data_IF_154176221723
#
_entry.id   IF_154176221723
#
_cell.length_a   1.000
_cell.length_b   1.000
_cell.length_c   1.000
_cell.angle_alpha   90.00
_cell.angle_beta   90.00
_cell.angle_gamma   90.00
#
_symmetry.space_group_name_H-M   'P 1'
#
loop_
_entity.id
_entity.type
_entity.pdbx_description
1 polymer ?
#
# COMPACT_ATOMS: atom_id res chain seq x y z
N UNK A 1 21.97 45.87 62.19
CA UNK A 1 20.59 45.88 61.35
C UNK A 1 20.85 45.85 59.70
N UNK A 2 20.80 44.68 58.92
CA UNK A 2 20.29 44.57 57.55
C UNK A 2 21.43 45.20 56.37
N UNK A 3 22.39 44.88 55.52
CA UNK A 3 21.28 43.93 54.85
C UNK A 3 22.67 44.08 53.76
N UNK A 4 22.59 42.54 52.65
CA UNK A 4 22.85 42.35 51.63
C UNK A 4 24.64 42.30 51.14
N UNK A 5 25.19 41.22 51.06
CA UNK A 5 25.30 40.01 49.77
C UNK A 5 25.69 40.77 48.39
N UNK A 6 26.73 40.02 47.94
CA UNK A 6 26.67 40.00 46.43
C UNK A 6 28.26 39.21 46.12
N UNK A 7 28.22 38.36 46.62
CA UNK A 7 29.48 36.63 45.99
C UNK A 7 29.34 36.46 44.58
N UNK A 8 30.29 36.77 43.65
CA UNK A 8 30.65 36.67 42.52
C UNK A 8 31.18 35.18 42.29
N UNK A 9 30.68 34.34 42.22
CA UNK A 9 30.67 33.44 41.24
C UNK A 9 30.86 32.87 39.94
N UNK A 10 31.79 32.87 39.83
CA UNK A 10 32.51 32.63 37.75
C UNK A 10 32.23 31.33 37.93
N UNK A 11 31.32 30.75 36.98
CA UNK A 11 31.26 29.26 36.81
C UNK A 11 31.64 29.33 35.15
N UNK A 12 32.90 28.54 34.65
CA UNK A 12 33.04 28.18 33.55
C UNK A 12 32.30 27.14 33.19
N UNK A 13 31.16 27.59 31.83
CA UNK A 13 30.14 26.85 31.17
C UNK A 13 31.08 26.62 29.56
N UNK A 14 31.50 25.25 30.01
CA UNK A 14 31.98 24.81 28.61
C UNK A 14 31.04 23.97 27.41
N UNK A 15 30.54 25.42 26.79
CA UNK A 15 29.70 24.84 25.72
C UNK A 15 30.42 24.25 24.64
N UNK A 16 29.80 23.28 24.51
CA UNK A 16 29.94 21.61 23.64
C UNK A 16 29.19 22.18 22.46
N UNK A 17 30.29 23.24 21.64
CA UNK A 17 28.98 23.40 20.29
C UNK A 17 29.38 22.05 19.30
N UNK A 18 27.45 21.54 19.83
CA UNK A 18 27.67 20.80 18.61
C UNK A 18 27.64 20.88 16.73
N UNK A 19 28.15 20.95 16.14
CA UNK A 19 28.05 21.98 14.82
C UNK A 19 27.15 21.18 14.36
N UNK A 20 26.33 21.31 13.76
CA UNK A 20 25.34 20.69 12.98
C UNK A 20 26.40 19.97 11.75
N UNK A 21 26.50 18.54 11.83
CA UNK A 21 26.93 18.17 10.34
C UNK A 21 26.08 18.47 8.93
N UNK A 22 26.51 19.49 9.00
CA UNK A 22 25.89 19.80 7.06
C UNK A 22 26.43 19.21 6.05
N UNK A 23 25.99 18.18 6.44
CA UNK A 23 25.64 17.04 5.21
C UNK A 23 25.46 17.64 4.05
N UNK A 24 26.51 18.33 2.80
CA UNK A 24 25.39 18.66 1.77
C UNK A 24 24.49 17.80 1.14
N UNK A 25 23.31 17.99 1.00
CA UNK A 25 22.50 17.55 0.63
C UNK A 25 22.53 17.52 -1.27
N UNK A 26 22.82 16.38 -1.87
CA UNK A 26 23.28 16.31 -3.08
C UNK A 26 22.06 17.00 -4.13
N UNK A 27 22.00 17.87 -5.00
CA UNK A 27 21.21 18.90 -5.35
C UNK A 27 20.40 18.08 -6.06
N UNK A 28 18.76 18.07 -5.38
CA UNK A 28 17.87 17.29 -5.82
C UNK A 28 17.94 15.37 -5.20
N UNK A 29 18.40 15.60 -4.54
CA UNK A 29 18.27 14.04 -3.36
C UNK A 29 18.70 12.43 -4.36
N UNK A 30 19.17 13.07 -5.17
CA UNK A 30 19.12 11.99 -6.12
C UNK A 30 21.11 11.02 -5.80
N UNK A 31 20.65 9.46 -5.71
CA UNK A 31 22.19 9.18 -5.71
C UNK A 31 22.57 8.48 -7.04
N UNK A 32 24.02 8.21 -6.64
CA UNK A 32 24.80 7.66 -8.01
C UNK A 32 24.73 6.26 -8.19
N UNK A 33 24.95 5.77 -9.19
CA UNK A 33 24.34 4.17 -9.11
C UNK A 33 25.05 3.88 -10.09
N UNK A 34 25.36 2.83 -10.23
CA UNK A 34 26.32 1.66 -10.79
C UNK A 34 26.09 0.73 -11.06
N UNK A 35 25.78 -0.36 -12.81
CA UNK A 35 25.10 -1.00 -12.74
C UNK A 35 26.81 -2.70 -13.01
N UNK A 36 25.96 -3.59 -12.17
CA UNK A 36 27.32 -4.81 -12.17
C UNK A 36 26.19 -5.97 -12.59
N UNK A 37 27.03 -7.30 -12.34
CA UNK A 37 26.62 -8.17 -12.83
C UNK A 37 27.08 -9.59 -11.28
N UNK A 38 26.22 -10.02 -10.84
CA UNK A 38 27.09 -11.35 -10.10
C UNK A 38 26.76 -12.80 -10.95
N UNK A 39 27.36 -13.59 -11.24
CA UNK A 39 27.19 -15.23 -11.62
C UNK A 39 26.10 -15.05 -12.81
N UNK A 40 26.16 -13.41 -13.26
CA UNK A 40 24.88 -13.63 -14.56
C UNK A 40 23.89 -12.72 -14.26
N UNK A 41 23.80 -12.45 -12.79
CA UNK A 41 22.82 -11.40 -12.76
C UNK A 41 22.93 -10.42 -12.25
N UNK A 42 22.14 -9.47 -12.99
CA UNK A 42 22.30 -8.02 -13.16
C UNK A 42 21.64 -7.30 -11.55
N UNK A 43 22.54 -6.26 -10.70
CA UNK A 43 22.10 -5.61 -9.56
C UNK A 43 22.84 -4.08 -10.13
N UNK A 44 22.20 -3.37 -8.83
CA UNK A 44 22.85 -1.65 -9.06
C UNK A 44 23.40 -1.52 -7.61
N UNK A 45 24.80 -0.97 -7.72
CA UNK A 45 25.13 -0.68 -6.53
C UNK A 45 25.30 1.15 -6.37
N UNK A 46 24.57 1.73 -4.88
CA UNK A 46 25.06 2.79 -4.65
C UNK A 46 26.35 3.31 -4.44
N UNK A 47 26.86 4.34 -5.50
CA UNK A 47 28.39 4.93 -5.30
C UNK A 47 28.43 6.72 -4.93
N UNK A 48 29.54 6.67 -4.66
CA UNK A 48 29.96 8.22 -4.30
C UNK A 48 28.49 8.79 -3.31
N UNK A 49 28.05 7.92 -2.32
CA UNK A 49 27.00 8.42 -1.45
C UNK A 49 28.01 9.45 -0.45
N UNK A 50 27.06 10.32 0.12
CA UNK A 50 27.60 11.19 0.86
C UNK A 50 27.90 10.61 2.89
N UNK A 51 26.99 10.17 2.65
CA UNK A 51 26.81 8.94 3.78
C UNK A 51 27.06 7.58 3.34
N UNK A 52 27.79 6.99 3.82
CA UNK A 52 28.62 6.05 3.79
C UNK A 52 27.60 4.69 4.39
N UNK A 53 27.09 4.85 5.21
CA UNK A 53 26.35 4.21 6.23
C UNK A 53 25.02 3.86 5.45
N UNK A 54 24.20 4.59 4.83
CA UNK A 54 23.18 4.55 3.98
C UNK A 54 23.54 3.96 3.07
N UNK A 55 24.83 4.09 2.12
CA UNK A 55 24.79 2.91 1.07
C UNK A 55 25.39 1.78 1.29
N UNK A 56 26.25 1.32 2.31
CA UNK A 56 26.23 0.39 2.95
C UNK A 56 24.93 -0.40 3.18
N UNK A 57 24.12 0.03 3.62
CA UNK A 57 22.56 -0.13 3.97
C UNK A 57 22.08 -1.00 2.82
N UNK A 58 22.10 0.06 1.64
CA UNK A 58 21.00 -0.19 0.11
C UNK A 58 22.26 -1.30 -0.33
N UNK A 59 23.61 -1.08 -0.06
CA UNK A 59 24.49 -1.97 -1.61
C UNK A 59 24.06 -3.40 -1.02
N UNK A 60 23.85 -3.48 0.68
CA UNK A 60 23.88 -5.16 1.38
C UNK A 60 22.58 -5.73 0.84
N UNK A 61 21.63 -5.32 0.52
CA UNK A 61 19.99 -5.76 0.13
C UNK A 61 20.28 -6.20 -1.53
N UNK A 62 20.43 -5.05 -2.28
CA UNK A 62 20.67 -5.33 -3.82
C UNK A 62 22.00 -6.38 -4.47
N UNK A 63 22.81 -6.63 -3.36
CA UNK A 63 23.80 -7.30 -4.04
C UNK A 63 23.47 -8.64 -3.25
N UNK A 64 22.22 -8.69 -2.19
CA UNK A 64 21.73 -10.10 -1.60
C UNK A 64 20.58 -11.11 -2.60
N UNK A 65 20.10 -9.69 -2.85
CA UNK A 65 18.93 -10.10 -4.48
C UNK A 65 19.90 -11.13 -5.46
N UNK A 66 20.91 -10.27 -5.80
CA UNK A 66 21.69 -10.80 -7.12
C UNK A 66 22.62 -12.48 -6.97
N UNK A 67 22.92 -12.21 -5.40
CA UNK A 67 23.31 -13.76 -4.82
C UNK A 67 22.40 -14.61 -4.49
N UNK A 68 20.86 -14.01 -4.47
CA UNK A 68 19.89 -15.34 -3.88
C UNK A 68 19.03 -15.46 -5.81
N UNK A 69 19.21 -14.95 -6.51
CA UNK A 69 19.26 -15.01 -7.87
C UNK A 69 19.81 -15.90 -8.63
N UNK A 70 21.26 -15.98 -8.53
CA UNK A 70 22.30 -16.66 -8.84
C UNK A 70 22.19 -17.82 -8.50
N UNK A 71 21.63 -17.77 -7.22
CA UNK A 71 21.96 -19.68 -6.15
C UNK A 71 20.49 -20.33 -7.10
N UNK A 72 19.17 -19.52 -7.35
CA UNK A 72 18.30 -20.02 -7.58
C UNK A 72 18.98 -20.54 -9.61
N UNK A 73 19.11 -19.94 -10.31
CA UNK A 73 20.01 -19.78 -11.45
C UNK A 73 20.91 -21.05 -11.89
N UNK A 74 21.56 -20.90 -11.01
CA UNK A 74 22.84 -22.56 -10.87
C UNK A 74 22.22 -23.42 -9.92
N UNK A 75 20.68 -23.55 -9.65
CA UNK A 75 20.64 -24.82 -9.17
C UNK A 75 20.34 -25.96 -9.83
N UNK A 76 20.39 -27.17 -9.14
CA UNK A 76 20.19 -28.23 -10.10
C UNK A 76 18.77 -28.43 -10.68
N UNK A 77 18.05 -27.73 -10.42
CA UNK A 77 16.20 -27.96 -11.12
C UNK A 77 16.10 -27.55 -12.13
N UNK A 78 17.02 -25.94 -12.28
CA UNK A 78 16.97 -25.24 -13.79
C UNK A 78 17.93 -25.64 -14.66
N UNK A 79 19.41 -26.33 -13.97
CA UNK A 79 20.64 -26.64 -14.52
C UNK A 79 20.38 -28.19 -15.27
N UNK A 80 19.62 -28.92 -14.94
CA UNK A 80 19.60 -30.33 -15.32
C UNK A 80 18.73 -30.42 -16.94
N UNK A 81 18.21 -29.02 -17.08
CA UNK A 81 17.60 -29.18 -18.51
C UNK A 81 18.00 -27.87 -19.68
N UNK A 82 18.32 -28.12 -20.50
CA UNK A 82 19.00 -27.06 -21.07
C UNK A 82 18.14 -25.92 -21.61
N UNK A 83 16.91 -26.39 -21.51
CA UNK A 83 15.85 -25.00 -21.99
C UNK A 83 15.31 -24.23 -20.84
N UNK A 84 15.48 -24.81 -19.76
CA UNK A 84 15.29 -24.16 -18.64
C UNK A 84 16.22 -22.92 -18.33
N UNK A 85 15.56 -21.69 -17.77
CA UNK A 85 16.46 -20.95 -17.11
C UNK A 85 15.63 -19.76 -16.36
N UNK A 86 16.25 -19.10 -15.00
CA UNK A 86 16.28 -18.50 -14.52
C UNK A 86 16.72 -16.92 -14.37
N UNK A 87 16.25 -15.68 -15.00
CA UNK A 87 16.82 -14.95 -15.26
C UNK A 87 16.20 -13.58 -14.18
N UNK A 88 16.78 -12.41 -14.35
CA UNK A 88 16.59 -11.23 -13.23
C UNK A 88 16.70 -9.92 -14.37
N UNK A 89 16.23 -9.07 -14.41
CA UNK A 89 16.63 -7.57 -14.78
C UNK A 89 16.53 -6.70 -14.17
N UNK A 90 16.89 -5.58 -14.05
CA UNK A 90 16.70 -4.61 -12.94
C UNK A 90 16.62 -2.96 -13.62
N UNK A 91 15.95 -2.37 -13.27
CA UNK A 91 14.83 -1.12 -13.13
C UNK A 91 15.72 -0.14 -12.31
N UNK A 92 16.05 0.96 -12.57
CA UNK A 92 15.71 1.80 -11.49
C UNK A 92 14.67 2.91 -11.62
N UNK A 93 13.64 2.76 -11.06
CA UNK A 93 12.02 3.52 -11.33
C UNK A 93 12.16 4.68 -11.04
N UNK A 94 13.14 5.15 -9.69
CA UNK A 94 12.83 6.13 -8.97
C UNK A 94 14.27 6.90 -8.40
N UNK A 95 14.99 7.81 -8.50
CA UNK A 95 15.89 8.25 -8.23
C UNK A 95 16.00 9.51 -7.80
N UNK A 96 15.16 10.38 -7.32
CA UNK A 96 15.21 11.84 -6.57
C UNK A 96 14.35 12.10 -5.60
N UNK A 97 14.60 13.00 -4.94
CA UNK A 97 14.16 13.89 -3.87
C UNK A 97 13.96 13.32 -2.47
N UNK A 98 15.37 12.36 -2.41
CA UNK A 98 15.89 11.51 -1.11
C UNK A 98 15.09 10.05 -1.24
N UNK A 99 14.69 9.58 -2.66
CA UNK A 99 14.35 8.46 -2.73
C UNK A 99 14.35 7.57 -3.78
N UNK A 100 14.69 6.22 -3.79
CA UNK A 100 15.26 5.21 -4.52
C UNK A 100 14.50 3.87 -4.41
N UNK A 101 14.24 3.95 -6.00
CA UNK A 101 13.14 2.73 -6.15
C UNK A 101 13.84 1.67 -7.28
N UNK A 102 14.13 0.58 -6.79
CA UNK A 102 14.99 -0.06 -7.86
C UNK A 102 13.78 -1.50 -7.55
N UNK A 103 13.54 -1.94 -9.07
CA UNK A 103 12.85 -2.93 -9.52
C UNK A 103 13.03 -3.96 -10.13
N UNK A 104 13.25 -5.09 -9.56
CA UNK A 104 14.10 -6.65 -10.25
C UNK A 104 12.78 -7.70 -10.80
N UNK A 105 13.01 -7.57 -12.26
CA UNK A 105 12.36 -8.61 -12.70
C UNK A 105 12.42 -9.44 -12.50
N UNK A 106 12.03 -11.18 -12.47
CA UNK A 106 12.31 -12.72 -12.29
C UNK A 106 11.50 -13.11 -13.58
N UNK A 107 12.23 -13.82 -14.70
CA UNK A 107 11.60 -14.57 -15.58
C UNK A 107 12.13 -16.23 -15.23
N UNK A 108 11.23 -17.31 -14.51
CA UNK A 108 11.57 -18.57 -15.01
C UNK A 108 11.25 -19.07 -15.79
N UNK A 109 11.75 -20.10 -16.74
CA UNK A 109 11.02 -21.06 -17.68
C UNK A 109 11.88 -22.39 -16.75
N UNK A 110 10.97 -23.35 -16.51
CA UNK A 110 10.85 -25.00 -16.07
C UNK A 110 10.01 -26.18 -17.05
N UNK A 111 9.52 -25.02 -18.95
CA UNK A 111 8.64 -26.08 -19.22
C UNK A 111 7.39 -25.15 -19.30
N UNK A 112 6.26 -26.04 -20.28
CA UNK A 112 4.98 -25.33 -20.50
C UNK A 112 5.41 -24.33 -22.03
N UNK A 113 4.29 -23.84 -21.95
CA UNK A 113 3.62 -22.69 -22.81
C UNK A 113 4.42 -21.32 -22.75
N UNK A 114 5.16 -20.80 -21.73
CA UNK A 114 5.31 -19.96 -21.64
C UNK A 114 6.33 -19.46 -20.52
N UNK A 115 7.38 -18.44 -19.80
CA UNK A 115 8.05 -18.75 -18.76
C UNK A 115 6.76 -17.77 -17.29
N UNK A 116 7.28 -17.98 -16.32
CA UNK A 116 6.41 -17.29 -15.26
C UNK A 116 7.02 -15.92 -14.56
N UNK A 117 6.58 -15.21 -14.54
CA UNK A 117 6.99 -13.83 -14.87
C UNK A 117 6.79 -13.41 -13.34
N UNK A 118 8.10 -12.77 -12.09
CA UNK A 118 7.68 -12.45 -11.05
C UNK A 118 8.67 -10.77 -10.89
N UNK A 119 8.51 -10.50 -9.60
CA UNK A 119 8.80 -8.95 -9.49
C UNK A 119 9.22 -8.41 -8.24
N UNK A 120 10.28 -7.98 -7.52
CA UNK A 120 10.67 -7.47 -6.03
C UNK A 120 10.99 -5.97 -5.91
N UNK A 121 10.32 -5.47 -4.93
CA UNK A 121 10.81 -3.87 -5.45
C UNK A 121 11.72 -3.49 -4.32
N UNK A 122 12.84 -2.74 -4.23
CA UNK A 122 13.24 -2.16 -3.18
C UNK A 122 13.15 -0.03 -3.41
N UNK A 123 12.62 -0.31 -2.51
CA UNK A 123 12.23 1.31 -1.69
C UNK A 123 13.02 1.64 -0.51
N UNK A 124 13.55 3.17 -0.97
CA UNK A 124 14.77 3.36 0.27
C UNK A 124 14.14 5.37 0.46
N UNK A 125 13.91 5.42 1.53
CA UNK A 125 14.64 6.53 1.63
C UNK A 125 16.44 6.52 1.60
N UNK A 126 16.48 7.58 0.21
CA UNK A 126 17.87 7.23 -0.19
C UNK A 126 18.88 8.31 0.86
N UNK A 127 18.59 9.12 1.76
CA UNK A 127 19.44 10.06 2.28
C UNK A 127 20.10 9.10 3.67
N UNK A 128 19.36 8.11 4.20
CA UNK A 128 19.73 7.63 5.10
C UNK A 128 19.69 5.89 4.92
N UNK A 129 19.28 5.40 3.93
CA UNK A 129 19.47 3.90 3.42
C UNK A 129 18.37 3.43 3.85
N UNK A 130 16.69 3.43 4.75
CA UNK A 130 16.50 2.84 5.33
C UNK A 130 15.63 2.04 4.20
N UNK A 131 15.53 0.76 4.16
CA UNK A 131 14.02 0.53 2.97
C UNK A 131 12.89 0.97 3.62
N UNK A 132 12.12 1.34 2.68
CA UNK A 132 10.27 1.68 2.94
C UNK A 132 9.31 0.97 2.49
N UNK A 133 8.66 0.29 3.03
CA UNK A 133 7.23 -0.87 2.57
C UNK A 133 5.96 -0.12 2.07
N UNK A 134 5.46 -1.12 1.81
CA UNK A 134 4.15 0.01 1.22
C UNK A 134 2.74 0.39 2.80
N UNK A 135 2.98 -0.93 3.81
CA UNK A 135 2.52 -0.60 4.56
C UNK A 135 3.14 0.49 5.64
N UNK A 136 4.11 1.41 5.46
CA UNK A 136 5.02 2.37 5.51
C UNK A 136 4.19 3.52 5.12
N UNK A 137 3.48 3.11 3.63
CA UNK A 137 2.68 4.72 3.23
C UNK A 137 1.20 4.17 4.05
N UNK A 138 0.61 3.11 4.09
CA UNK A 138 -0.71 2.48 4.24
C UNK A 138 -0.70 2.16 5.84
N UNK A 139 -0.07 3.15 6.27
CA UNK A 139 0.33 2.73 8.30
C UNK A 139 -1.50 2.77 8.54
N UNK A 140 -2.50 2.97 7.85
CA UNK A 140 -4.01 3.27 8.74
C UNK A 140 -5.00 2.36 7.49
N UNK A 141 -5.96 1.91 8.34
CA UNK A 141 -7.13 1.42 7.83
C UNK A 141 -7.64 2.21 7.19
N UNK A 142 -8.31 3.59 6.76
CA UNK A 142 -8.32 4.62 6.30
C UNK A 142 -7.59 4.94 5.21
N UNK A 143 -6.32 4.64 5.16
CA UNK A 143 -5.34 4.86 3.94
C UNK A 143 -5.21 3.56 2.80
N UNK A 144 -5.33 2.53 3.18
CA UNK A 144 -5.62 1.46 2.66
C UNK A 144 -6.63 1.12 1.86
N UNK A 145 -8.31 1.39 2.43
CA UNK A 145 -9.04 1.85 2.46
C UNK A 145 -9.29 2.56 0.60
N UNK A 146 -8.71 3.53 1.26
CA UNK A 146 -8.90 5.29 -0.10
C UNK A 146 -8.02 4.44 -1.74
N UNK A 147 -6.75 4.04 -0.73
CA UNK A 147 -5.60 3.50 -1.72
C UNK A 147 -6.70 2.48 -2.84
N UNK A 148 -7.59 1.06 -1.95
CA UNK A 148 -8.17 0.38 -2.75
C UNK A 148 -9.34 0.62 -3.86
N UNK A 149 -9.65 1.52 -3.07
CA UNK A 149 -11.16 2.17 -3.50
C UNK A 149 -10.62 2.51 -5.37
N UNK A 150 -9.63 3.77 -5.22
CA UNK A 150 -8.96 4.55 -5.81
C UNK A 150 -8.34 3.23 -7.03
N UNK A 151 -7.19 2.60 -6.79
CA UNK A 151 -7.24 1.36 -7.60
C UNK A 151 -8.06 0.75 -8.41
N UNK A 152 -9.50 0.20 -7.75
CA UNK A 152 -10.33 -0.77 -8.36
C UNK A 152 -10.70 0.59 -9.52
N UNK A 153 -11.42 1.78 -9.36
CA UNK A 153 -11.65 2.80 -9.80
C UNK A 153 -11.15 2.96 -11.26
N UNK A 154 -9.30 3.01 -11.08
CA UNK A 154 -8.33 2.83 -12.16
C UNK A 154 -8.67 1.64 -13.15
N UNK A 155 -8.75 0.96 -12.53
CA UNK A 155 -8.67 -0.49 -12.96
C UNK A 155 -10.11 -0.78 -13.78
N UNK A 156 -11.32 -0.30 -13.44
CA UNK A 156 -12.33 0.03 -13.84
C UNK A 156 -12.45 0.56 -15.17
N UNK A 157 -11.65 1.75 -15.19
CA UNK A 157 -11.77 2.88 -16.30
C UNK A 157 -11.09 2.42 -17.23
N UNK A 158 -9.98 1.84 -17.17
CA UNK A 158 -8.94 1.23 -18.17
C UNK A 158 -9.62 0.09 -18.62
N UNK A 159 -10.43 -1.05 -17.93
CA UNK A 159 -11.39 -1.96 -18.79
C UNK A 159 -12.25 -1.71 -19.69
N UNK A 160 -13.07 -0.38 -19.01
CA UNK A 160 -14.71 0.12 -19.68
C UNK A 160 -13.58 0.58 -21.29
N UNK A 161 -12.55 1.65 -20.77
CA UNK A 161 -11.52 1.85 -22.14
C UNK A 161 -11.16 0.84 -23.15
N UNK A 162 -10.75 -0.04 -22.61
CA UNK A 162 -9.92 -0.98 -23.57
C UNK A 162 -10.51 -2.51 -23.44
N UNK A 163 -11.51 -2.49 -24.35
CA UNK A 163 -12.34 -4.06 -24.68
C UNK A 163 -11.65 -5.16 -24.78
N UNK A 164 -10.62 -5.02 -25.47
CA UNK A 164 -9.68 -6.06 -25.80
C UNK A 164 -8.43 -6.55 -24.16
N UNK A 165 -8.37 -5.53 -23.56
CA UNK A 165 -7.79 -5.84 -22.24
C UNK A 165 -9.07 -5.70 -20.63
N UNK A 166 -9.12 -6.73 -20.49
CA UNK A 166 -9.85 -7.42 -19.08
C UNK A 166 -9.34 -7.26 -17.76
N UNK A 167 -9.39 -6.68 -17.56
CA UNK A 167 -8.93 -6.13 -16.11
C UNK A 167 -9.89 -6.37 -14.91
N UNK A 168 -9.23 -7.17 -13.67
CA UNK A 168 -10.26 -8.37 -13.04
C UNK A 168 -9.98 -6.85 -11.78
N UNK A 169 -11.51 -6.33 -11.83
CA UNK A 169 -11.65 -5.39 -10.67
C UNK A 169 -12.95 -6.15 -9.66
N UNK A 170 -13.44 -7.01 -9.44
CA UNK A 170 -14.11 -8.05 -9.10
C UNK A 170 -12.99 -8.98 -7.27
N UNK A 171 -11.60 -8.55 -7.48
CA UNK A 171 -10.65 -9.25 -6.70
C UNK A 171 -10.07 -8.26 -5.93
N UNK A 172 -10.22 -8.05 -4.60
CA UNK A 172 -10.14 -7.37 -3.25
C UNK A 172 -8.33 -7.97 -3.06
N UNK A 173 -7.17 -7.00 -3.48
CA UNK A 173 -5.92 -7.49 -3.20
C UNK A 173 -5.29 -6.60 -1.70
N UNK A 174 -4.68 -7.56 -1.29
CA UNK A 174 -3.57 -7.14 -0.38
C UNK A 174 -2.98 -5.94 -0.56
N UNK A 175 -3.07 -4.48 -0.82
CA UNK A 175 -2.14 -3.92 -1.65
C UNK A 175 -0.66 -3.66 -0.75
N UNK A 176 -1.06 -3.95 0.49
CA UNK A 176 -0.09 -3.50 1.80
C UNK A 176 1.40 -4.44 1.07
N UNK A 177 0.91 -5.44 0.48
CA UNK A 177 1.64 -6.98 0.21
C UNK A 177 2.23 -6.46 -1.17
N UNK A 178 1.49 -5.83 -1.70
CA UNK A 178 1.52 -5.46 -3.30
C UNK A 178 3.38 -4.66 -3.30
N UNK A 179 4.06 -4.72 -4.68
CA UNK A 179 5.17 -4.29 -5.32
C UNK A 179 5.26 -2.89 -5.49
N UNK A 180 5.70 -1.64 -5.22
CA UNK A 180 5.50 -0.39 -6.20
C UNK A 180 6.92 -0.07 -5.84
N UNK A 181 6.81 1.39 -6.21
CA UNK A 181 7.85 2.47 -6.59
C UNK A 181 7.31 3.90 -6.10
N UNK A 182 7.97 4.47 -6.12
CA UNK A 182 8.10 5.96 -5.86
C UNK A 182 8.05 6.58 -7.37
N UNK A 183 6.89 7.79 -7.18
CA UNK A 183 6.73 8.77 -8.08
C UNK A 183 7.03 10.14 -7.79
N UNK A 184 6.58 11.28 -8.49
CA UNK A 184 6.81 12.88 -8.30
C UNK A 184 5.67 13.48 -7.40
N UNK A 185 4.62 12.40 -7.05
CA UNK A 185 3.30 12.76 -6.58
C UNK A 185 2.61 11.81 -5.55
N UNK A 186 3.23 10.63 -5.67
CA UNK A 186 2.94 9.16 -4.82
C UNK A 186 3.64 8.38 -5.06
N UNK A 187 3.10 6.93 -5.32
CA UNK A 187 3.45 6.04 -5.43
C UNK A 187 2.64 4.71 -6.78
N UNK A 188 3.72 3.79 -7.23
CA UNK A 188 3.24 3.07 -8.64
C UNK A 188 2.83 1.86 -8.16
N UNK A 189 1.91 1.32 -7.98
CA UNK A 189 1.38 -0.28 -7.96
C UNK A 189 1.69 -0.77 -8.67
N UNK A 190 2.92 -1.96 -9.10
CA UNK A 190 3.33 -3.00 -9.93
C UNK A 190 2.82 -4.29 -9.76
N UNK A 191 1.78 -4.79 -10.33
CA UNK A 191 1.23 -6.03 -10.19
C UNK A 191 2.04 -6.91 -11.45
N UNK A 192 2.27 -8.16 -10.95
CA UNK A 192 2.38 -9.17 -12.07
C UNK A 192 1.23 -10.12 -13.16
N UNK A 193 1.79 -10.27 -13.95
CA UNK A 193 1.08 -10.48 -14.81
C UNK A 193 0.02 -11.95 -14.26
N UNK A 194 -1.08 -12.11 -14.24
CA UNK A 194 -2.42 -12.45 -13.92
C UNK A 194 -2.62 -12.20 -12.32
N UNK A 195 -2.44 -11.61 -11.76
CA UNK A 195 -2.73 -10.76 -10.48
C UNK A 195 -3.78 -9.75 -10.26
N UNK A 196 -4.22 -8.89 -11.69
CA UNK A 196 -5.29 -7.95 -12.06
C UNK A 196 -5.76 -7.89 -13.45
N UNK A 197 -4.66 -8.66 -14.37
CA UNK A 197 -4.65 -8.73 -15.76
C UNK A 197 -4.09 -10.45 -16.16
N UNK A 198 -4.79 -10.84 -17.24
CA UNK A 198 -4.46 -11.89 -17.91
C UNK A 198 -3.16 -11.88 -18.59
N UNK A 199 -2.27 -13.10 -18.86
CA UNK A 199 -1.12 -12.58 -19.20
C UNK A 199 -0.54 -11.91 -20.37
N UNK A 200 -1.04 -11.71 -21.52
CA UNK A 200 -1.19 -10.66 -22.27
C UNK A 200 -0.96 -9.39 -21.95
N UNK A 201 -1.73 -8.95 -20.82
CA UNK A 201 -1.31 -7.35 -20.54
C UNK A 201 0.24 -7.31 -20.13
N UNK A 202 0.76 -8.36 -19.76
CA UNK A 202 1.96 -7.87 -19.14
C UNK A 202 2.04 -7.12 -17.48
N UNK A 203 3.11 -6.64 -17.02
CA UNK A 203 2.50 -5.84 -15.96
C UNK A 203 2.14 -4.65 -15.98
N UNK A 204 1.08 -4.48 -15.11
CA UNK A 204 0.16 -3.76 -14.92
C UNK A 204 0.74 -2.73 -13.77
N UNK A 205 0.90 -1.29 -14.21
CA UNK A 205 1.36 -0.30 -13.25
C UNK A 205 0.15 0.55 -13.03
N UNK A 206 -0.81 1.18 -11.82
CA UNK A 206 -1.34 1.70 -11.29
C UNK A 206 -0.57 2.77 -10.38
N UNK A 207 -0.99 4.18 -10.84
CA UNK A 207 -0.14 5.43 -10.49
C UNK A 207 -1.69 5.57 -9.02
N UNK A 208 -1.01 5.92 -7.93
CA UNK A 208 -1.61 6.17 -6.50
C UNK A 208 -1.24 7.91 -6.32
N UNK A 209 -1.72 8.82 -6.18
CA UNK A 209 -1.38 9.96 -5.63
C UNK A 209 -1.28 10.31 -4.29
N UNK A 210 -0.70 11.35 -3.12
CA UNK A 210 -0.28 10.69 -2.17
C UNK A 210 -1.70 11.64 -1.43
N UNK A 211 -2.56 12.76 -2.30
CA UNK A 211 -3.38 13.40 -2.01
C UNK A 211 -4.97 12.28 -1.67
N UNK A 212 -4.82 11.38 -2.45
CA UNK A 212 -5.92 10.02 -2.23
C UNK A 212 -5.66 9.59 -0.81
N UNK A 213 -4.90 9.20 -0.33
CA UNK A 213 -4.38 8.62 1.07
C UNK A 213 -4.45 9.92 2.41
N UNK A 214 -3.91 10.94 1.97
CA UNK A 214 -3.57 11.58 2.99
C UNK A 214 -5.17 12.65 3.52
N UNK A 215 -5.78 12.96 2.84
CA UNK A 215 -6.78 13.74 3.15
C UNK A 215 -8.10 13.52 4.07
N UNK A 216 -7.98 12.99 5.15
CA UNK A 216 -8.63 12.58 6.54
C UNK A 216 -8.10 13.18 7.71
N UNK A 217 -7.83 14.46 8.20
CA UNK A 217 -7.25 14.73 9.69
C UNK A 217 -6.12 14.38 9.58
N UNK A 218 -5.01 15.36 10.13
CA UNK A 218 -3.64 15.34 10.65
C UNK A 218 -3.14 13.55 10.58
N UNK A 219 -1.59 14.17 9.85
CA UNK A 219 -0.36 14.53 10.45
C UNK A 219 0.26 14.63 9.15
N UNK A 220 1.31 16.00 9.65
CA UNK A 220 2.30 16.06 8.07
C UNK A 220 3.55 15.22 7.98
N UNK A 221 4.19 15.07 7.31
CA UNK A 221 5.54 14.94 7.20
C UNK A 221 6.24 16.41 6.68
N UNK A 222 7.06 17.30 7.01
CA UNK A 222 7.35 18.34 6.90
C UNK A 222 7.97 18.01 5.12
N UNK A 223 7.37 19.50 4.53
CA UNK A 223 8.00 20.28 3.18
C UNK A 223 8.60 19.46 2.03
N UNK A 224 8.59 19.92 0.87
CA UNK A 224 8.46 21.54 0.25
C UNK A 224 6.90 21.58 -0.71
N UNK A 225 6.90 22.83 -0.77
CA UNK A 225 5.60 23.54 -1.15
C UNK A 225 5.76 23.02 -2.76
N UNK A 226 4.36 22.51 -3.49
CA UNK A 226 3.49 22.30 -4.40
C UNK A 226 2.57 22.99 -4.42
N UNK A 227 2.60 23.18 -6.00
CA UNK A 227 1.47 24.52 -6.64
C UNK A 227 -0.68 23.61 -6.13
N UNK A 228 -1.26 24.87 -6.08
CA UNK A 228 -2.45 24.24 -5.34
C UNK A 228 -2.96 23.47 -6.72
N UNK A 229 -3.35 22.55 -6.10
CA UNK A 229 -4.42 21.44 -7.43
C UNK A 229 -5.57 21.28 -6.03
N UNK A 230 -6.06 22.02 -7.14
CA UNK A 230 -8.02 21.34 -6.45
C UNK A 230 -8.36 20.07 -6.03
N UNK A 231 -8.74 20.29 -5.21
CA UNK A 231 -8.93 19.32 -4.16
C UNK A 231 -9.77 18.01 -5.00
N UNK A 232 -9.47 16.69 -4.98
CA UNK A 232 -10.45 15.51 -5.47
C UNK A 232 -11.52 15.30 -4.83
N UNK A 233 -12.72 15.24 -5.36
CA UNK A 233 -14.14 15.25 -4.96
C UNK A 233 -13.96 14.78 -3.89
N UNK A 234 -14.38 14.72 -2.12
CA UNK A 234 -14.52 13.50 -1.07
C UNK A 234 -15.28 12.78 -2.23
N UNK A 235 -15.05 10.87 -1.33
CA UNK A 235 -15.82 10.12 -1.53
C UNK A 235 -17.21 10.28 -0.77
N UNK A 236 -18.12 10.29 -1.06
CA UNK A 236 -19.61 10.10 -0.06
C UNK A 236 -20.06 8.72 0.66
N UNK A 237 -19.85 8.88 2.03
CA UNK A 237 -20.44 7.33 2.47
C UNK A 237 -21.41 6.96 2.18
N UNK A 238 -22.67 7.67 1.72
CA UNK A 238 -23.67 7.45 1.00
C UNK A 238 -23.34 6.47 -0.21
N UNK A 239 -22.25 6.91 -0.85
CA UNK A 239 -21.94 5.98 -1.91
C UNK A 239 -21.33 4.31 -2.10
N UNK A 240 -21.52 4.13 -0.21
CA UNK A 240 -20.81 2.85 -0.09
C UNK A 240 -21.61 2.31 0.02
N UNK A 241 -21.85 1.16 -0.67
CA UNK A 241 -23.09 -0.14 -0.28
C UNK A 241 -22.21 -1.19 0.21
N UNK A 242 -22.61 -2.03 1.01
CA UNK A 242 -22.85 -2.73 1.73
C UNK A 242 -23.93 -4.38 1.26
N UNK A 243 -23.22 -5.02 0.34
CA UNK A 243 -23.96 -6.26 0.06
C UNK A 243 -23.86 -7.59 0.88
N UNK A 244 -24.08 -9.02 0.31
CA UNK A 244 -24.18 -10.04 0.97
C UNK A 244 -22.55 -10.36 0.51
N UNK A 245 -22.28 -11.70 0.73
CA UNK A 245 -20.67 -11.87 0.54
C UNK A 245 -21.04 -12.33 -0.97
N UNK A 246 -21.91 -12.56 -1.45
CA UNK A 246 -22.07 -13.67 -3.39
C UNK A 246 -22.46 -12.21 -3.74
N UNK A 247 -22.47 -10.89 -3.41
CA UNK A 247 -23.33 -9.42 -4.08
C UNK A 247 -24.82 -9.43 -4.41
N UNK A 248 -25.20 -10.33 -3.70
CA UNK A 248 -27.03 -10.69 -4.65
C UNK A 248 -27.56 -9.77 -3.83
N UNK A 249 -27.48 -9.77 -2.22
CA UNK A 249 -28.30 -9.04 -1.24
C UNK A 249 -27.95 -7.71 -1.24
N UNK A 250 -28.14 -6.22 -0.92
CA UNK A 250 -28.30 -5.45 -0.67
C UNK A 250 -28.36 -5.41 1.12
N UNK A 251 -27.42 -4.88 1.83
CA UNK A 251 -27.43 -4.74 3.29
C UNK A 251 -27.21 -3.07 3.47
N UNK A 252 -27.66 -2.33 2.75
CA UNK A 252 -27.33 -0.94 3.26
C UNK A 252 -26.32 -0.21 2.83
N UNK A 253 -26.12 1.17 3.40
CA UNK A 253 -25.15 2.02 2.91
C UNK A 253 -24.49 2.56 4.09
N UNK A 254 -23.27 3.25 4.32
CA UNK A 254 -22.34 4.05 5.01
C UNK A 254 -22.95 5.45 5.33
N UNK A 255 -24.27 5.45 4.97
CA UNK A 255 -24.81 6.88 4.97
C UNK A 255 -24.75 7.64 6.30
N UNK A 256 -23.49 8.69 6.62
CA UNK A 256 -23.75 8.68 7.81
C UNK A 256 -25.20 10.16 8.67
N UNK A 257 -26.33 10.61 7.57
CA UNK A 257 -26.85 10.25 8.19
C UNK A 257 -28.24 9.17 8.83
N UNK A 258 -28.38 9.61 10.29
CA UNK A 258 -28.82 8.33 10.48
C UNK A 258 -30.44 8.05 10.95
N UNK A 259 -30.71 9.32 9.46
CA UNK A 259 -32.01 9.27 9.25
C UNK A 259 -32.45 8.46 7.82
N UNK A 260 -31.66 8.51 7.19
CA UNK A 260 -31.26 8.01 5.62
C UNK A 260 -32.11 6.45 5.92
N UNK A 261 -33.07 5.87 4.64
CA UNK A 261 -33.85 4.63 4.87
C UNK A 261 -32.83 3.53 4.61
N UNK A 262 -31.21 3.58 3.88
CA UNK A 262 -30.59 3.14 3.48
C UNK A 262 -29.63 2.93 4.42
N UNK A 263 -29.35 3.71 5.30
CA UNK A 263 -27.76 3.61 6.13
C UNK A 263 -28.51 2.45 7.35
N UNK A 264 -26.85 2.09 7.08
CA UNK A 264 -26.79 1.30 8.43
C UNK A 264 -26.69 1.61 9.88
N UNK A 265 -26.48 3.39 9.63
CA UNK A 265 -26.45 3.97 11.20
C UNK A 265 -27.93 4.20 11.58
N UNK A 266 -28.46 4.23 10.75
CA UNK A 266 -30.59 4.19 10.88
C UNK A 266 -30.94 2.98 11.45
N UNK A 267 -30.59 3.17 13.35
CA UNK A 267 -31.12 2.33 14.07
C UNK A 267 -32.74 2.10 14.07
N UNK A 268 -33.86 2.61 13.24
CA UNK A 268 -35.20 2.58 13.32
C UNK A 268 -35.39 2.06 11.84
N UNK A 269 -34.20 2.26 11.15
CA UNK A 269 -34.73 1.52 9.55
C UNK A 269 -34.01 0.31 9.08
N UNK A 270 -34.52 -0.44 8.07
CA UNK A 270 -34.78 -1.42 7.22
C UNK A 270 -32.94 -1.83 7.64
N UNK A 271 -32.05 -1.63 7.29
CA UNK A 271 -30.81 -1.83 7.59
C UNK A 271 -29.61 -1.86 8.66
N UNK A 272 -29.97 -0.66 9.66
CA UNK A 272 -29.49 -0.23 10.52
C UNK A 272 -30.28 -1.02 11.56
N UNK A 273 -31.72 -1.37 11.73
CA UNK A 273 -32.31 -2.04 12.79
C UNK A 273 -32.10 -3.17 13.62
N UNK A 274 -31.72 -3.13 14.77
CA UNK A 274 -31.23 -4.42 15.67
C UNK A 274 -31.77 -5.52 15.20
N UNK A 275 -33.30 -5.57 15.13
CA UNK A 275 -34.50 -6.40 14.56
C UNK A 275 -34.56 -7.21 13.19
N UNK A 276 -34.29 -6.33 12.49
CA UNK A 276 -34.13 -6.41 10.88
C UNK A 276 -33.38 -7.89 10.37
N UNK A 277 -33.86 -8.81 9.07
CA UNK A 277 -32.93 -9.97 9.08
C UNK A 277 -31.77 -9.54 8.11
N UNK A 278 -32.12 -8.14 7.30
CA UNK A 278 -31.19 -7.24 6.23
C UNK A 278 -29.81 -6.67 6.83
N UNK A 279 -30.32 -6.33 8.63
CA UNK A 279 -29.40 -5.52 9.31
C UNK A 279 -28.25 -6.00 9.97
N UNK A 280 -27.23 -5.64 9.94
CA UNK A 280 -25.66 -6.61 10.29
C UNK A 280 -25.37 -6.41 11.76
N UNK A 281 -26.54 -5.42 12.22
CA UNK A 281 -26.57 -5.03 13.47
C UNK A 281 -27.51 -6.50 14.12
N UNK A 282 -28.30 -6.98 13.31
CA UNK A 282 -28.96 -8.12 14.13
C UNK A 282 -28.17 -9.04 14.86
N UNK A 283 -27.85 -9.32 15.61
CA UNK A 283 -27.42 -10.54 16.85
C UNK A 283 -27.59 -11.85 16.63
N UNK A 284 -29.09 -12.10 15.97
CA UNK A 284 -29.72 -13.00 15.66
C UNK A 284 -29.75 -13.52 14.23
N UNK A 285 -29.33 -12.50 13.36
CA UNK A 285 -29.54 -12.69 11.77
C UNK A 285 -28.66 -13.05 11.12
N UNK A 286 -28.49 -13.32 9.90
CA UNK A 286 -27.12 -14.13 9.39
C UNK A 286 -26.24 -13.23 8.38
N UNK A 287 -26.91 -11.78 8.89
CA UNK A 287 -25.58 -11.30 8.87
C UNK A 287 -25.00 -10.26 9.56
N UNK A 288 -25.10 -10.66 11.12
CA UNK A 288 -24.82 -9.74 12.36
C UNK A 288 -25.18 -10.93 13.18
N UNK A 289 -25.00 -12.04 13.05
CA UNK A 289 -24.80 -13.02 14.34
C UNK A 289 -23.62 -13.11 14.67
N UNK A 290 -23.08 -13.78 16.02
CA UNK A 290 -21.95 -14.91 15.88
C UNK A 290 -21.61 -15.85 15.46
N UNK A 291 -22.05 -16.11 15.09
CA UNK A 291 -22.45 -18.03 14.42
C UNK A 291 -22.41 -18.41 13.32
N UNK A 292 -23.11 -17.21 12.19
CA UNK A 292 -23.30 -16.92 10.82
C UNK A 292 -22.23 -17.19 10.12
N UNK A 293 -21.91 -18.06 8.97
CA UNK A 293 -20.80 -18.04 8.26
C UNK A 293 -20.89 -16.49 7.62
N UNK A 294 -22.13 -16.30 7.14
CA UNK A 294 -21.77 -14.62 6.05
C UNK A 294 -22.18 -13.15 6.90
N UNK A 295 -21.74 -13.34 8.78
CA UNK A 295 -21.99 -12.78 9.32
C UNK A 295 -20.80 -11.74 9.75
N UNK A 296 -20.77 -10.36 9.59
CA UNK A 296 -19.58 -9.73 10.46
C UNK A 296 -19.34 -10.06 11.16
N UNK A 297 -20.17 -10.27 12.36
CA UNK A 297 -19.77 -10.40 13.80
C UNK A 297 -18.80 -11.71 14.11
N UNK A 298 -19.01 -12.78 13.06
CA UNK A 298 -18.52 -14.01 12.96
C UNK A 298 -17.05 -14.15 12.73
N UNK A 299 -16.42 -14.20 14.03
CA UNK A 299 -14.30 -14.14 13.94
C UNK A 299 -14.08 -15.42 13.04
N UNK A 300 -14.82 -16.23 12.55
CA UNK A 300 -14.17 -17.42 11.90
C UNK A 300 -15.00 -17.43 10.15
N UNK A 301 -15.60 -16.29 9.96
CA UNK A 301 -15.92 -16.10 8.81
C UNK A 301 -15.07 -16.00 7.31
N UNK A 302 -14.77 -16.55 6.28
CA UNK A 302 -14.56 -16.13 4.98
C UNK A 302 -15.35 -16.07 4.22
N UNK A 303 -16.45 -15.96 4.20
CA UNK A 303 -17.33 -15.45 3.70
C UNK A 303 -18.74 -13.74 4.28
N UNK A 304 -17.77 -12.67 4.83
CA UNK A 304 -18.30 -11.52 5.45
C UNK A 304 -19.22 -10.83 4.25
N UNK A 305 -19.95 -9.78 4.64
CA UNK A 305 -20.50 -8.87 4.30
C UNK A 305 -19.30 -8.03 3.44
N UNK A 306 -19.98 -7.13 2.40
CA UNK A 306 -18.52 -6.45 1.75
C UNK A 306 -19.13 -5.23 1.10
N UNK A 307 -18.07 -4.35 1.30
CA UNK A 307 -18.16 -3.28 0.95
C UNK A 307 -17.91 -2.27 -0.41
N UNK A 308 -18.70 -1.96 -0.90
CA UNK A 308 -18.74 -1.97 -2.69
C UNK A 308 -19.03 -0.35 -2.90
N UNK A 309 -18.14 0.05 -4.14
CA UNK A 309 -17.88 1.71 -4.23
C UNK A 309 -17.87 1.57 -5.83
N UNK A 310 -18.88 2.23 -6.49
CA UNK A 310 -19.21 2.60 -7.92
C UNK A 310 -18.79 1.19 -8.56
N UNK A 311 -20.07 -0.04 -7.79
CA UNK A 311 -20.22 -1.44 -8.23
C UNK A 311 -19.05 -2.40 -7.86
N UNK A 312 -17.68 -1.72 -7.37
CA UNK A 312 -16.08 -2.50 -7.25
C UNK A 312 -16.62 -2.87 -5.83
N UNK A 313 -16.24 -4.29 -5.32
CA UNK A 313 -15.71 -4.05 -4.27
C UNK A 313 -14.44 -3.85 -3.62
N UNK A 314 -14.24 -3.73 -2.72
CA UNK A 314 -12.79 -3.12 -2.11
C UNK A 314 -12.54 -3.49 -0.56
N UNK A 315 -13.24 -4.18 -0.21
CA UNK A 315 -13.08 -4.55 1.54
C UNK A 315 -14.44 -5.38 2.15
N UNK A 316 -14.02 -5.65 2.99
CA UNK A 316 -15.42 -6.56 3.56
C UNK A 316 -15.69 -5.57 5.02
N UNK A 317 -16.80 -6.17 5.90
CA UNK A 317 -16.98 -5.97 7.36
C UNK A 317 -17.01 -6.81 8.04
N UNK A 318 -16.24 -6.94 8.98
CA UNK A 318 -15.85 -8.40 9.86
C UNK A 318 -14.96 -8.11 10.93
N UNK A 319 -14.98 -9.02 11.57
CA UNK A 319 -14.30 -9.14 13.46
C UNK A 319 -13.24 -10.21 12.77
N UNK A 320 -13.06 -10.98 11.96
CA UNK A 320 -12.03 -11.84 11.34
C UNK A 320 -10.63 -11.14 11.14
N UNK A 321 -10.29 -10.92 11.64
CA UNK A 321 -8.69 -10.16 11.51
C UNK A 321 -7.79 -11.17 10.54
N UNK A 322 -7.96 -11.98 10.28
CA UNK A 322 -7.72 -12.72 8.87
C UNK A 322 -8.01 -12.25 7.79
N UNK A 323 -9.17 -11.94 7.23
CA UNK A 323 -9.76 -11.34 6.51
C UNK A 323 -9.00 -9.92 6.18
N UNK A 324 -8.73 -10.01 4.65
CA UNK A 324 -7.66 -9.33 4.08
C UNK A 324 -8.63 -7.76 3.76
N UNK A 325 -8.53 -6.36 4.11
CA UNK A 325 -9.34 -5.52 3.81
C UNK A 325 -10.44 -6.04 4.76
N UNK A 326 -10.75 -6.31 5.62
CA UNK A 326 -11.63 -6.00 6.38
C UNK A 326 -12.12 -4.60 7.34
N UNK A 327 -13.03 -4.52 7.37
CA UNK A 327 -13.37 -3.30 8.37
C UNK A 327 -13.96 -3.54 9.54
N UNK A 328 -13.85 -4.31 11.12
CA UNK A 328 -14.16 -4.56 11.92
C UNK A 328 -15.55 -3.76 12.46
N UNK A 329 -16.90 -4.24 12.81
CA UNK A 329 -18.32 -3.35 12.66
C UNK A 329 -18.08 -1.96 13.53
N UNK A 330 -16.95 -2.09 14.56
CA UNK A 330 -17.27 -0.98 15.53
C UNK A 330 -16.55 -0.17 15.47
N UNK A 331 -15.88 -0.68 13.88
CA UNK A 331 -15.07 1.30 13.53
C UNK A 331 -15.71 1.66 12.36
N UNK A 332 -17.12 1.28 11.52
CA UNK A 332 -17.66 1.42 10.35
C UNK A 332 -18.00 2.98 10.53
N UNK A 333 -18.47 3.84 11.53
CA UNK A 333 -18.82 4.40 11.87
C UNK A 333 -17.95 5.97 11.93
N UNK A 334 -16.71 5.20 12.08
CA UNK A 334 -15.59 6.25 12.15
C UNK A 334 -15.02 6.31 10.90
N UNK A 335 -14.78 5.36 10.40
CA UNK A 335 -14.27 5.15 8.57
C UNK A 335 -15.31 6.16 7.87
N UNK A 336 -16.71 5.66 8.25
CA UNK A 336 -17.61 6.31 7.29
C UNK A 336 -17.34 7.99 7.12
N UNK A 337 -17.61 8.58 8.87
CA UNK A 337 -17.40 9.87 9.01
C UNK A 337 -15.63 10.77 8.54
N UNK A 338 -14.58 9.46 8.14
CA UNK A 338 -13.46 10.30 7.95
C UNK A 338 -13.61 10.07 6.32
N UNK A 339 -13.96 9.97 5.22
CA UNK A 339 -14.10 9.96 4.14
C UNK A 339 -14.37 11.32 3.49
#
# INVERSE_FOLDING_TARGET
MRKYLLSLLVVLLSLLIVLPSNTASAANGKVTLKSYSYKGQPYVQVVNHPNKNAAAKMNKELKAHAVNAAAIANSKDIKQNKNHYYKTSVQTAYNKQNALSIVYYTYVYTGGAHDMQGLETFNYNSSNGNRIYMKDFLDSRTKIVRANMYLQSILEKRSLANPGSILYTDTIIDIQKGAFYYNDKGFTLKFIPYEVAPFSEGFVDVYIPYEIIVNGQNTTPAKPQTPQISPVSAVLPSEIYVYSNDLKTFLGTLSTNTYDSDSIFNAYGTYGSKYNTLSIWNNYGTYGSAYSLESAFNKYTLTPPVLVYKGQPFGYITTNKNVVNGIAPENLLTFAESL
#
